data_IF_719614886288
#
_entry.id   IF_719614886288
#
_cell.length_a   1.000
_cell.length_b   1.000
_cell.length_c   1.000
_cell.angle_alpha   90.00
_cell.angle_beta   90.00
_cell.angle_gamma   90.00
#
_symmetry.space_group_name_H-M   'P 1'
#
loop_
_entity.id
_entity.type
_entity.pdbx_description
1 polymer ?
#
# COMPACT_ATOMS: atom_id res chain seq x y z
N UNK A 1 9.70 -15.06 -8.81
CA UNK A 1 9.61 -13.78 -8.29
C UNK A 1 8.94 -14.20 -7.02
N UNK A 2 8.99 -13.54 -6.05
CA UNK A 2 8.66 -13.28 -4.47
C UNK A 2 7.10 -12.86 -3.86
N UNK A 3 6.51 -11.95 -5.21
CA UNK A 3 5.67 -11.15 -5.31
C UNK A 3 4.14 -11.75 -6.11
N UNK A 4 3.29 -11.34 -5.77
CA UNK A 4 1.98 -11.95 -7.16
C UNK A 4 2.51 -10.35 -8.21
N UNK A 5 1.95 -11.17 -9.75
CA UNK A 5 2.31 -10.87 -10.77
C UNK A 5 0.59 -10.59 -11.59
N UNK A 6 0.34 -9.15 -12.02
CA UNK A 6 -0.32 -9.14 -12.58
C UNK A 6 0.04 -9.21 -14.29
N UNK A 7 -0.87 -9.79 -15.11
CA UNK A 7 -0.65 -9.53 -16.56
C UNK A 7 -2.03 -8.61 -17.25
N UNK A 8 -1.47 -8.16 -18.13
CA UNK A 8 -2.41 -7.23 -19.06
C UNK A 8 -2.43 -7.43 -20.70
N UNK A 9 -3.69 -6.69 -21.04
CA UNK A 9 -3.82 -6.78 -22.26
C UNK A 9 -3.32 -5.79 -22.95
N UNK A 10 -2.97 -5.81 -24.30
CA UNK A 10 -2.60 -4.66 -24.78
C UNK A 10 -3.62 -2.94 -24.91
N UNK A 11 -4.82 -3.43 -24.05
CA UNK A 11 -5.83 -2.23 -23.80
C UNK A 11 -5.78 -2.23 -21.84
N UNK A 12 -4.56 -2.53 -21.35
CA UNK A 12 -4.50 -2.44 -20.19
C UNK A 12 -5.60 -3.14 -19.13
N UNK A 13 -6.00 -3.99 -19.97
CA UNK A 13 -7.07 -4.99 -19.27
C UNK A 13 -6.29 -6.28 -18.35
N UNK A 14 -6.82 -6.26 -17.11
CA UNK A 14 -6.20 -7.57 -16.38
C UNK A 14 -6.63 -8.69 -16.91
N UNK A 15 -5.90 -9.83 -17.51
CA UNK A 15 -5.91 -11.11 -17.70
C UNK A 15 -5.60 -11.65 -16.94
N UNK A 16 -4.91 -11.80 -16.49
CA UNK A 16 -4.39 -13.03 -15.11
C UNK A 16 -3.77 -12.44 -13.67
N UNK A 17 -4.12 -13.02 -13.08
CA UNK A 17 -3.11 -13.15 -11.40
C UNK A 17 -2.63 -13.97 -10.84
N UNK A 18 -1.41 -14.19 -10.40
CA UNK A 18 -0.50 -15.46 -10.19
C UNK A 18 0.61 -15.08 -9.09
N UNK A 19 -0.14 -16.35 -8.18
CA UNK A 19 0.68 -16.40 -6.74
C UNK A 19 1.92 -16.07 -7.02
N UNK A 20 2.64 -15.56 -6.81
CA UNK A 20 4.48 -15.64 -6.47
C UNK A 20 4.95 -16.78 -7.43
N UNK A 21 4.48 -16.62 -8.78
CA UNK A 21 5.20 -17.28 -9.90
C UNK A 21 6.44 -17.24 -10.18
N UNK A 22 7.13 -18.66 -10.42
CA UNK A 22 8.68 -19.12 -10.77
C UNK A 22 8.84 -18.19 -11.89
N UNK A 23 7.85 -18.20 -13.07
CA UNK A 23 7.99 -17.62 -14.45
C UNK A 23 7.05 -16.32 -14.55
N UNK A 24 6.90 -15.28 -14.10
CA UNK A 24 5.94 -14.42 -14.07
C UNK A 24 5.99 -14.08 -15.62
N UNK A 25 4.73 -13.74 -15.95
CA UNK A 25 3.89 -13.17 -17.80
C UNK A 25 4.54 -11.71 -17.47
N UNK A 26 4.77 -11.42 -16.57
CA UNK A 26 4.50 -9.79 -16.91
C UNK A 26 5.87 -9.03 -15.32
N UNK A 27 6.04 -8.41 -15.65
CA UNK A 27 7.15 -7.52 -14.02
C UNK A 27 6.07 -6.56 -13.85
N UNK A 28 4.61 -6.72 -13.45
CA UNK A 28 4.06 -6.01 -12.70
C UNK A 28 3.67 -7.28 -11.29
N UNK A 29 4.17 -6.30 -9.99
CA UNK A 29 4.09 -6.91 -8.92
C UNK A 29 2.68 -6.39 -8.36
N UNK A 30 1.69 -7.10 -7.57
CA UNK A 30 0.94 -6.36 -6.95
C UNK A 30 1.25 -6.46 -5.08
N UNK A 31 1.59 -5.13 -4.60
CA UNK A 31 1.58 -5.06 -3.12
C UNK A 31 0.48 -4.95 -2.36
N UNK A 32 0.08 -5.07 -1.14
CA UNK A 32 -0.25 -5.62 -0.47
C UNK A 32 -1.54 -4.54 0.61
N UNK A 33 -1.80 -3.59 -0.83
CA UNK A 33 -3.34 -2.39 -0.49
C UNK A 33 -4.28 -3.34 -1.60
N UNK A 34 -5.61 -3.21 -0.84
CA UNK A 34 -6.57 -3.97 -1.61
C UNK A 34 -7.83 -3.06 -1.27
N UNK A 35 -8.97 -2.80 -2.01
CA UNK A 35 -10.35 -2.00 -1.67
C UNK A 35 -11.37 -3.18 -1.93
N UNK A 36 -12.11 -3.57 -1.37
CA UNK A 36 -13.37 -4.94 -1.62
C UNK A 36 -14.28 -4.31 -1.34
N UNK A 37 -15.59 -4.97 -2.09
CA UNK A 37 -16.81 -4.30 -1.59
C UNK A 37 -17.13 -5.60 -0.40
N UNK A 38 -18.27 -5.81 -0.02
CA UNK A 38 -18.63 -6.44 0.67
C UNK A 38 -18.92 -8.05 0.39
N UNK A 39 -19.10 -8.28 -0.83
CA UNK A 39 -18.76 -9.65 -1.34
C UNK A 39 -17.41 -10.05 -0.97
N UNK A 40 -16.39 -9.80 -0.87
CA UNK A 40 -15.08 -9.97 -0.61
C UNK A 40 -15.50 -11.49 0.66
N UNK A 41 -16.15 -11.24 1.71
CA UNK A 41 -16.94 -12.02 2.59
C UNK A 41 -17.00 -13.18 1.90
N UNK A 42 -17.76 -13.32 1.18
CA UNK A 42 -18.11 -14.62 0.47
C UNK A 42 -17.12 -15.11 0.08
N UNK A 43 -16.31 -14.42 -0.86
CA UNK A 43 -15.51 -14.92 -1.51
C UNK A 43 -14.08 -15.76 -0.56
N UNK A 44 -14.39 -14.72 0.37
CA UNK A 44 -13.03 -15.02 1.35
C UNK A 44 -13.70 -16.67 1.82
N UNK A 45 -14.67 -16.98 1.86
CA UNK A 45 -15.46 -17.78 2.88
C UNK A 45 -15.55 -19.31 1.74
N UNK A 46 -15.29 -18.98 0.31
CA UNK A 46 -15.27 -20.31 -0.58
C UNK A 46 -13.83 -20.13 -0.90
N UNK A 47 -12.73 -19.64 -0.84
CA UNK A 47 -11.47 -19.69 -0.95
C UNK A 47 -10.58 -20.42 -0.34
N UNK A 48 -9.99 -21.47 -1.30
CA UNK A 48 -9.31 -22.80 -1.04
C UNK A 48 -8.06 -22.84 -1.09
N UNK A 49 -7.50 -23.90 -0.35
CA UNK A 49 -5.76 -23.37 0.17
C UNK A 49 -5.12 -23.90 -1.81
N UNK A 50 -4.68 -23.07 -1.62
CA UNK A 50 -3.45 -23.37 -2.97
C UNK A 50 -2.46 -24.72 -3.11
N UNK A 51 -1.57 -24.80 -3.81
CA UNK A 51 -0.56 -25.92 -4.10
C UNK A 51 0.33 -25.67 -3.21
N UNK A 52 0.60 -24.32 -2.44
CA UNK A 52 1.36 -24.50 -0.70
C UNK A 52 0.95 -24.37 0.11
N UNK A 53 -0.82 -24.70 0.17
CA UNK A 53 -1.83 -25.13 1.28
C UNK A 53 -2.24 -24.09 2.12
N UNK A 54 -1.83 -23.04 1.58
CA UNK A 54 -2.09 -21.38 2.19
C UNK A 54 -3.32 -20.63 1.43
N UNK A 55 -4.62 -19.94 2.14
CA UNK A 55 -5.74 -19.50 1.99
C UNK A 55 -4.75 -18.18 1.25
N UNK A 56 -4.60 -17.98 -0.08
CA UNK A 56 -3.94 -16.70 -0.32
C UNK A 56 -5.08 -15.99 -0.85
N UNK A 57 -5.37 -14.74 -1.07
CA UNK A 57 -5.75 -13.22 -1.37
C UNK A 57 -5.89 -13.50 -2.56
N UNK A 58 -5.01 -13.91 -3.52
CA UNK A 58 -4.94 -14.36 -5.10
C UNK A 58 -6.31 -15.10 -5.87
N UNK A 59 -6.31 -15.75 -4.73
CA UNK A 59 -7.78 -16.47 -4.73
C UNK A 59 -9.25 -15.18 -5.58
N UNK A 60 -9.51 -14.88 -4.09
CA UNK A 60 -10.16 -13.34 -3.77
C UNK A 60 -10.13 -12.50 -5.30
N UNK A 61 -8.89 -12.64 -5.66
CA UNK A 61 -8.55 -11.45 -7.01
C UNK A 61 -9.21 -12.13 -7.63
N UNK A 62 -9.26 -13.19 -8.13
CA UNK A 62 -9.29 -14.32 -9.49
C UNK A 62 -10.92 -14.32 -9.44
N UNK A 63 -11.28 -14.40 -8.16
CA UNK A 63 -12.89 -14.44 -8.60
C UNK A 63 -13.25 -12.83 -8.59
N UNK A 64 -13.21 -11.92 -8.23
CA UNK A 64 -13.67 -10.64 -8.66
C UNK A 64 -13.24 -10.36 -10.55
N UNK A 65 -12.15 -10.87 -10.89
CA UNK A 65 -10.93 -10.48 -12.34
C UNK A 65 -12.49 -11.56 -12.77
N UNK A 66 -13.07 -13.14 -12.67
CA UNK A 66 -13.74 -14.12 -13.53
C UNK A 66 -15.65 -13.36 -13.65
N UNK A 67 -15.46 -12.48 -11.91
CA UNK A 67 -16.79 -11.61 -12.23
C UNK A 67 -17.11 -10.43 -13.08
N UNK A 68 -15.97 -10.36 -13.19
CA UNK A 68 -15.41 -8.86 -14.45
C UNK A 68 -15.19 -7.53 -13.61
N UNK A 69 -15.07 -7.60 -12.29
CA UNK A 69 -14.57 -6.48 -11.57
C UNK A 69 -13.90 -6.15 -10.81
N UNK A 70 -13.44 -6.68 -11.19
CA UNK A 70 -11.64 -6.38 -10.69
C UNK A 70 -10.85 -5.41 -11.62
N UNK A 71 -10.90 -3.94 -10.93
CA UNK A 71 -9.74 -2.87 -11.17
C UNK A 71 -8.24 -2.94 -10.88
N UNK A 72 -7.67 -2.22 -11.52
CA UNK A 72 -6.55 -2.55 -11.17
C UNK A 72 -5.79 -0.67 -11.39
N UNK A 73 -5.16 -0.15 -10.27
CA UNK A 73 -4.32 0.99 -10.41
C UNK A 73 -3.17 0.61 -10.14
N UNK A 74 -2.82 1.13 -11.77
CA UNK A 74 -1.39 1.52 -11.68
C UNK A 74 -0.92 2.67 -11.13
N UNK A 75 0.76 2.04 -10.02
CA UNK A 75 1.19 3.44 -9.14
C UNK A 75 2.28 4.29 -10.12
N UNK A 76 1.90 5.53 -10.13
CA UNK A 76 3.05 6.32 -11.33
C UNK A 76 4.46 6.43 -10.69
N UNK A 77 4.82 6.27 -11.88
CA UNK A 77 6.41 6.96 -11.25
C UNK A 77 6.54 7.82 -10.62
N UNK A 78 7.51 7.33 -9.75
CA UNK A 78 8.00 8.12 -8.64
C UNK A 78 7.28 7.54 -6.98
N UNK A 79 6.09 7.04 -7.20
CA UNK A 79 6.04 5.83 -5.96
C UNK A 79 7.17 4.65 -5.86
N UNK A 80 7.47 4.43 -4.24
CA UNK A 80 8.33 3.65 -4.08
C UNK A 80 7.91 2.44 -3.41
N UNK A 81 7.60 1.68 -3.97
CA UNK A 81 7.27 0.35 -3.17
C UNK A 81 8.48 -0.60 -2.73
N UNK A 82 8.50 -0.75 -1.36
CA UNK A 82 9.67 -0.90 -0.51
C UNK A 82 9.28 -2.29 0.35
N UNK A 83 9.82 -3.65 0.31
CA UNK A 83 9.91 -4.43 0.80
C UNK A 83 10.59 -4.28 1.85
N UNK A 84 10.00 -4.70 3.53
CA UNK A 84 10.63 -5.03 4.58
C UNK A 84 11.18 -5.99 4.84
N UNK A 85 10.66 -7.67 4.10
CA UNK A 85 10.90 -8.72 4.55
C UNK A 85 12.57 -9.04 4.99
N UNK A 86 12.95 -8.32 5.04
CA UNK A 86 14.14 -9.19 5.15
C UNK A 86 15.07 -7.45 6.08
N UNK A 87 16.32 -8.14 6.96
CA UNK A 87 16.88 -7.16 7.68
C UNK A 87 17.42 -5.61 6.34
N UNK A 88 18.19 -6.56 5.57
CA UNK A 88 18.56 -5.24 4.65
C UNK A 88 18.00 -4.76 3.53
N UNK A 89 16.59 -5.23 3.33
CA UNK A 89 15.18 -4.04 2.59
C UNK A 89 14.57 -3.72 3.65
N UNK A 90 14.67 -3.68 5.03
CA UNK A 90 14.21 -2.69 5.84
C UNK A 90 14.89 -1.66 6.08
N UNK A 91 16.28 -1.67 6.05
CA UNK A 91 17.48 -1.03 6.34
C UNK A 91 17.33 0.42 4.51
N UNK A 92 16.93 -0.86 3.76
CA UNK A 92 16.85 0.51 2.39
C UNK A 92 15.60 0.83 2.56
N UNK A 93 14.33 0.64 2.84
CA UNK A 93 13.23 1.06 3.08
C UNK A 93 13.75 2.28 4.08
N UNK A 94 14.11 1.91 5.38
CA UNK A 94 14.28 3.17 6.05
C UNK A 94 15.20 3.98 5.75
N UNK A 95 16.54 4.24 5.09
CA UNK A 95 17.30 5.08 4.26
C UNK A 95 16.64 6.15 3.35
N UNK A 96 15.39 5.21 2.25
CA UNK A 96 14.83 5.78 1.59
C UNK A 96 14.20 6.52 2.15
N UNK A 97 12.89 6.58 3.12
CA UNK A 97 12.16 7.74 4.19
C UNK A 97 13.19 8.48 4.78
N UNK A 98 14.04 8.02 5.09
CA UNK A 98 15.09 9.27 5.31
C UNK A 98 15.41 10.21 4.82
N UNK A 99 16.08 9.89 3.62
CA UNK A 99 16.47 11.10 2.30
C UNK A 99 15.47 11.73 1.85
N UNK A 100 14.35 10.75 1.75
CA UNK A 100 12.67 12.04 1.35
C UNK A 100 12.59 13.39 2.20
N UNK A 101 11.96 12.24 3.68
CA UNK A 101 11.87 13.13 4.41
C UNK A 101 13.20 14.13 4.89
N UNK A 102 14.59 14.14 4.63
CA UNK A 102 15.39 15.42 5.12
C UNK A 102 15.38 16.20 3.94
N UNK A 103 15.30 16.06 2.62
CA UNK A 103 15.80 16.77 1.41
C UNK A 103 13.79 17.56 1.10
N UNK A 104 12.92 17.56 1.34
CA UNK A 104 11.69 17.36 1.30
C UNK A 104 10.96 18.51 2.70
N UNK A 105 11.42 17.68 3.67
CA UNK A 105 11.18 18.64 4.89
C UNK A 105 9.73 18.19 5.55
N UNK A 106 9.36 17.04 4.69
CA UNK A 106 7.89 16.32 4.87
C UNK A 106 8.02 15.23 5.26
N UNK A 107 7.32 14.96 5.96
CA UNK A 107 7.27 13.18 6.84
C UNK A 107 6.23 12.47 5.84
N UNK A 108 6.92 10.93 5.81
CA UNK A 108 5.98 9.94 5.29
C UNK A 108 5.12 9.34 6.06
N UNK A 109 4.19 9.17 5.61
CA UNK A 109 2.90 8.57 6.60
C UNK A 109 2.46 9.19 7.85
N UNK A 110 2.82 10.20 8.00
CA UNK A 110 2.43 11.51 9.34
C UNK A 110 0.49 11.38 8.79
N UNK A 111 0.04 10.18 9.86
CA UNK A 111 -1.44 10.45 9.46
C UNK A 111 -2.13 11.55 10.26
N UNK A 112 -1.63 12.55 11.28
CA UNK A 112 -2.29 13.85 11.51
C UNK A 112 -2.11 14.46 10.77
N UNK A 113 -1.40 14.50 9.74
CA UNK A 113 -1.26 15.85 8.58
C UNK A 113 -2.53 15.46 7.26
N UNK A 114 -2.19 14.09 7.21
CA UNK A 114 -3.18 13.02 6.25
C UNK A 114 -4.65 13.65 6.91
N UNK A 115 -4.66 13.31 7.68
CA UNK A 115 -6.15 13.31 8.39
C UNK A 115 -6.60 15.33 8.14
N UNK A 116 -5.54 16.22 8.66
CA UNK A 116 -5.64 17.44 8.52
C UNK A 116 -5.69 17.92 7.12
N UNK A 117 -5.46 17.55 6.16
CA UNK A 117 -5.58 18.18 4.99
C UNK A 117 -6.97 17.65 4.31
N UNK A 118 -7.39 16.17 4.78
CA UNK A 118 -8.54 15.99 4.29
C UNK A 118 -9.95 16.59 5.26
N UNK A 119 -9.69 17.02 5.59
CA UNK A 119 -10.80 17.82 6.76
C UNK A 119 -11.32 16.94 7.56
N UNK A 120 -10.67 15.61 8.00
CA UNK A 120 -10.75 14.72 9.09
C UNK A 120 -10.89 15.40 10.68
N UNK A 121 -9.61 16.35 10.57
CA UNK A 121 -9.71 16.87 11.60
C UNK A 121 -9.18 18.40 11.85
N UNK A 122 -9.79 19.55 12.23
CA UNK A 122 -9.07 20.51 12.49
C UNK A 122 -8.08 20.93 12.70
N UNK A 123 -7.97 22.87 12.82
CA UNK A 123 -6.64 22.98 13.43
C UNK A 123 -6.35 22.67 14.53
N UNK A 124 -7.80 22.84 15.65
CA UNK A 124 -7.50 22.64 17.14
C UNK A 124 -7.23 21.04 17.39
N UNK A 125 -7.66 20.60 16.75
CA UNK A 125 -7.28 18.66 16.52
C UNK A 125 -6.39 18.74 16.35
N UNK A 126 -5.94 18.85 15.63
CA UNK A 126 -4.49 18.72 15.22
C UNK A 126 -3.17 19.81 16.26
N UNK A 127 -3.37 20.91 16.65
CA UNK A 127 -2.62 20.72 17.51
C UNK A 127 -2.72 20.34 18.54
N UNK A 128 -3.85 19.98 19.13
CA UNK A 128 -4.10 18.74 20.58
C UNK A 128 -3.13 17.84 20.42
N UNK A 129 -3.11 17.00 18.84
CA UNK A 129 -2.12 15.96 18.84
C UNK A 129 -0.78 16.24 18.47
N UNK A 130 -0.44 17.48 18.65
CA UNK A 130 0.88 18.15 18.65
C UNK A 130 1.31 17.77 19.91
N UNK A 131 0.94 18.43 20.87
CA UNK A 131 1.09 18.95 21.88
C UNK A 131 1.94 17.63 23.00
N UNK A 132 1.32 16.52 22.44
CA UNK A 132 2.20 15.28 23.77
C UNK A 132 3.44 15.18 22.60
N UNK A 133 3.51 15.66 21.63
CA UNK A 133 5.06 15.25 20.77
C UNK A 133 5.62 16.39 20.59
N UNK A 134 5.47 17.51 21.14
CA UNK A 134 5.84 18.98 20.93
C UNK A 134 7.63 18.87 21.20
N UNK A 135 8.53 17.87 22.71
CA UNK A 135 9.63 17.89 22.20
C UNK A 135 10.02 17.10 20.93
N UNK A 136 9.64 16.28 20.27
CA UNK A 136 10.37 15.43 19.74
C UNK A 136 10.23 16.13 17.89
N UNK A 137 11.20 16.21 17.04
CA UNK A 137 10.99 16.43 15.27
C UNK A 137 9.78 16.29 15.06
N UNK A 138 9.34 15.10 15.25
CA UNK A 138 7.66 15.22 14.69
C UNK A 138 6.48 15.97 15.25
N UNK A 139 6.29 16.01 16.56
CA UNK A 139 5.17 17.36 17.55
C UNK A 139 6.17 18.55 16.30
N UNK A 140 7.17 18.99 16.38
CA UNK A 140 7.91 20.23 15.81
C UNK A 140 6.90 20.30 14.20
N UNK A 141 7.33 19.19 13.47
CA UNK A 141 6.78 19.09 12.38
C UNK A 141 5.36 19.28 12.07
N UNK A 142 4.64 18.43 13.27
CA UNK A 142 2.96 18.61 13.16
C UNK A 142 2.62 20.29 13.79
N UNK A 143 3.05 20.75 14.51
CA UNK A 143 2.72 22.24 15.06
C UNK A 143 3.47 23.46 13.86
N UNK A 144 4.27 23.07 12.78
CA UNK A 144 4.75 23.88 12.27
C UNK A 144 3.87 23.91 11.00
N UNK A 145 3.29 23.24 10.69
CA UNK A 145 1.62 22.72 9.45
C UNK A 145 0.58 23.83 9.82
N UNK A 146 0.53 24.41 11.26
CA UNK A 146 -0.15 25.02 11.35
C UNK A 146 0.17 26.68 11.62
N UNK A 147 -0.01 27.39 10.65
CA UNK A 147 0.52 28.94 10.49
C UNK A 147 -0.80 29.84 10.96
#
# INVERSE_FOLDING_TARGET
MLFRSVEFDKNNKVVSIEEKPINPKSNYAIPGLYFFDNKVVEYAKLAKPSARGEIEITEIHNAYLNAGKLEVCLLDRGTAWLDTGTFASMNQAAQFVQVIEERQGLKIGCIEEIAWREGFIDNTQLHTLAEPLKKSGYGKYLSGLIK
#
